data_IF_868996468947
#
_entry.id   IF_868996468947
#
_cell.length_a   1.000
_cell.length_b   1.000
_cell.length_c   1.000
_cell.angle_alpha   90.00
_cell.angle_beta   90.00
_cell.angle_gamma   90.00
#
_symmetry.space_group_name_H-M   'P 1'
#
loop_
_entity.id
_entity.type
_entity.pdbx_description
1 polymer ?
#
# COMPACT_ATOMS: atom_id res chain seq x y z
N UNK A 1 -19.02 -23.24 -47.87
CA UNK A 1 -19.22 -22.50 -47.51
C UNK A 1 -19.04 -21.04 -48.06
N UNK A 2 -19.84 -19.98 -48.97
CA UNK A 2 -19.77 -18.86 -49.39
C UNK A 2 -18.57 -18.18 -49.31
N UNK A 3 -17.77 -17.93 -50.00
CA UNK A 3 -16.57 -17.06 -50.21
C UNK A 3 -16.87 -15.26 -49.37
N UNK A 4 -17.86 -15.26 -49.47
CA UNK A 4 -18.69 -13.76 -49.57
C UNK A 4 -18.89 -13.87 -47.46
N UNK A 5 -19.14 -14.91 -47.37
CA UNK A 5 -19.30 -15.09 -45.79
C UNK A 5 -18.33 -15.22 -44.93
N UNK A 6 -17.45 -16.32 -45.90
CA UNK A 6 -15.88 -16.07 -45.01
C UNK A 6 -15.51 -14.56 -44.87
N UNK A 7 -14.66 -13.72 -45.80
CA UNK A 7 -14.48 -12.71 -46.00
C UNK A 7 -15.29 -12.28 -44.66
N UNK A 8 -16.73 -12.09 -44.68
CA UNK A 8 -17.62 -11.23 -43.91
C UNK A 8 -16.96 -11.77 -42.17
N UNK A 9 -17.18 -13.16 -42.02
CA UNK A 9 -16.35 -13.64 -40.75
C UNK A 9 -15.14 -13.37 -40.25
N UNK A 10 -13.91 -13.32 -41.13
CA UNK A 10 -12.86 -12.87 -41.38
C UNK A 10 -12.40 -11.41 -40.70
N UNK A 11 -13.18 -10.83 -41.21
CA UNK A 11 -13.28 -8.92 -41.22
C UNK A 11 -13.81 -8.61 -40.14
N UNK A 12 -15.21 -9.20 -39.72
CA UNK A 12 -15.64 -8.88 -38.30
C UNK A 12 -14.61 -9.76 -37.19
N UNK A 13 -14.15 -10.78 -37.49
CA UNK A 13 -13.28 -11.22 -36.47
C UNK A 13 -11.29 -10.94 -36.01
N UNK A 14 -11.81 -9.91 -37.24
CA UNK A 14 -9.58 -8.67 -37.32
C UNK A 14 -10.68 -7.34 -36.48
N UNK A 15 -11.73 -7.18 -37.13
CA UNK A 15 -12.46 -5.76 -36.36
C UNK A 15 -12.51 -5.95 -35.05
N UNK A 16 -13.08 -7.39 -34.09
CA UNK A 16 -13.06 -7.86 -32.69
C UNK A 16 -12.18 -7.48 -32.25
N UNK A 17 -10.93 -8.55 -32.55
CA UNK A 17 -9.97 -8.79 -32.08
C UNK A 17 -9.39 -7.48 -31.79
N UNK A 18 -9.38 -6.43 -33.17
CA UNK A 18 -8.49 -5.71 -32.88
C UNK A 18 -8.66 -4.44 -31.28
N UNK A 19 -10.27 -4.84 -31.50
CA UNK A 19 -11.03 -3.83 -30.00
C UNK A 19 -10.65 -4.52 -29.03
N UNK A 20 -11.12 -5.82 -28.64
CA UNK A 20 -11.00 -6.78 -28.08
C UNK A 20 -9.45 -6.28 -27.41
N UNK A 21 -8.29 -6.59 -27.48
CA UNK A 21 -7.05 -5.86 -27.41
C UNK A 21 -6.58 -4.38 -27.30
N UNK A 22 -7.36 -3.32 -27.79
CA UNK A 22 -7.23 -2.22 -27.23
C UNK A 22 -8.15 -1.78 -26.12
N UNK A 23 -9.12 -2.53 -25.69
CA UNK A 23 -9.94 -2.41 -24.44
C UNK A 23 -9.49 -2.75 -23.17
N UNK A 24 -8.52 -4.63 -23.46
CA UNK A 24 -8.05 -4.59 -22.53
C UNK A 24 -6.69 -4.21 -22.15
N UNK A 25 -5.72 -3.14 -23.08
CA UNK A 25 -4.70 -2.36 -23.00
C UNK A 25 -4.65 -1.54 -22.01
N UNK A 26 -5.83 -0.77 -22.41
CA UNK A 26 -6.50 0.39 -21.85
C UNK A 26 -6.68 0.27 -20.22
N UNK A 27 -7.45 -1.15 -20.36
CA UNK A 27 -7.41 -1.08 -18.59
C UNK A 27 -6.45 -2.12 -17.93
N UNK A 28 -5.40 -2.62 -18.64
CA UNK A 28 -4.50 -2.86 -17.47
C UNK A 28 -3.16 -1.90 -17.78
N UNK A 29 -3.39 -0.70 -18.42
CA UNK A 29 -2.47 0.86 -18.28
C UNK A 29 -3.17 1.24 -16.72
N UNK A 30 -4.86 1.47 -17.02
CA UNK A 30 -5.30 2.05 -15.60
C UNK A 30 -5.07 1.18 -14.23
N UNK A 31 -5.00 0.43 -14.73
CA UNK A 31 -4.85 -0.71 -13.53
C UNK A 31 -2.94 -0.40 -12.78
N UNK A 32 -2.40 -0.56 -13.53
CA UNK A 32 -1.16 -0.20 -13.45
C UNK A 32 -1.04 0.86 -12.71
N UNK A 33 -1.36 1.90 -13.49
CA UNK A 33 -1.23 3.43 -13.07
C UNK A 33 -1.88 3.35 -11.74
N UNK A 34 -3.01 2.90 -11.39
CA UNK A 34 -3.76 2.61 -9.87
C UNK A 34 -2.90 2.35 -9.16
N UNK A 35 -2.31 1.07 -9.51
CA UNK A 35 -1.46 0.33 -8.71
C UNK A 35 0.05 1.00 -7.88
N UNK A 36 0.73 1.62 -8.87
CA UNK A 36 1.57 2.31 -8.85
C UNK A 36 1.57 3.86 -8.03
N UNK A 37 0.56 4.23 -8.47
CA UNK A 37 -0.04 5.90 -7.83
C UNK A 37 -0.34 4.97 -5.94
N UNK A 38 -1.06 4.23 -5.90
CA UNK A 38 -1.17 3.26 -4.63
C UNK A 38 0.36 3.12 -3.63
N UNK A 39 0.86 2.75 -4.56
CA UNK A 39 2.08 1.91 -4.05
C UNK A 39 3.06 3.26 -3.52
N UNK A 40 3.00 4.38 -4.20
CA UNK A 40 3.75 5.56 -4.09
C UNK A 40 3.46 6.43 -2.75
N UNK A 41 2.13 5.62 -2.10
CA UNK A 41 1.15 6.81 -1.22
C UNK A 41 1.52 5.59 0.23
N UNK A 42 1.64 4.43 -0.29
CA UNK A 42 1.86 3.52 0.62
C UNK A 42 3.71 3.66 1.03
N UNK A 43 4.57 4.30 0.67
CA UNK A 43 6.04 4.07 0.71
C UNK A 43 6.10 5.90 1.31
N UNK A 44 5.21 6.44 0.91
CA UNK A 44 5.60 7.48 2.23
C UNK A 44 4.59 7.26 3.81
N UNK A 45 3.48 6.85 3.95
CA UNK A 45 3.31 6.39 4.97
C UNK A 45 4.16 5.21 5.57
N UNK A 46 4.73 4.63 4.98
CA UNK A 46 6.02 3.49 5.69
C UNK A 46 6.95 4.23 5.95
N UNK A 47 7.59 5.33 5.28
CA UNK A 47 8.92 5.99 5.95
C UNK A 47 8.25 7.21 6.85
N UNK A 48 7.05 7.56 6.63
CA UNK A 48 6.94 8.64 8.16
C UNK A 48 6.21 7.13 9.41
N UNK A 49 5.89 6.56 9.29
CA UNK A 49 5.80 5.30 10.38
C UNK A 49 7.18 5.21 11.35
N UNK A 50 8.63 5.39 10.95
CA UNK A 50 9.72 4.88 11.37
C UNK A 50 9.83 5.79 12.52
N UNK A 51 8.63 7.51 12.47
CA UNK A 51 8.69 8.23 13.41
C UNK A 51 7.90 8.07 14.94
N UNK A 52 7.12 6.68 14.88
CA UNK A 52 6.92 5.94 16.34
C UNK A 52 7.99 5.04 16.38
N UNK A 53 8.90 4.66 15.89
CA UNK A 53 9.78 4.22 16.37
C UNK A 53 11.24 4.11 16.91
N UNK A 54 11.99 3.62 17.72
CA UNK A 54 12.91 3.73 18.14
C UNK A 54 13.58 5.69 19.06
N UNK A 55 14.71 5.46 18.34
CA UNK A 55 15.26 6.75 18.31
C UNK A 55 15.12 7.63 16.92
N UNK A 56 14.76 7.46 16.38
CA UNK A 56 14.08 8.47 15.27
C UNK A 56 13.11 8.89 15.28
N UNK A 57 12.41 8.68 16.64
CA UNK A 57 10.87 9.62 16.69
C UNK A 57 11.31 10.87 17.00
N UNK A 58 10.29 11.46 16.05
CA UNK A 58 10.21 12.92 15.75
C UNK A 58 8.75 13.46 15.81
N UNK A 59 7.91 14.73 16.33
CA UNK A 59 7.06 15.12 15.93
C UNK A 59 6.86 15.50 14.50
N UNK A 60 7.84 16.01 13.69
CA UNK A 60 7.23 16.72 12.30
C UNK A 60 7.13 15.04 11.32
N UNK A 61 7.94 13.85 11.36
CA UNK A 61 7.51 12.74 10.90
C UNK A 61 6.13 12.08 11.33
N UNK A 62 5.60 11.81 12.46
CA UNK A 62 4.62 12.03 13.21
C UNK A 62 3.14 12.46 12.32
N UNK A 63 3.73 13.96 12.57
CA UNK A 63 2.62 15.27 11.68
C UNK A 63 2.57 14.45 10.45
N UNK A 64 3.55 14.27 9.60
CA UNK A 64 3.50 13.55 8.46
C UNK A 64 2.23 12.18 8.30
N UNK A 65 2.54 11.43 9.07
CA UNK A 65 2.16 10.25 9.39
C UNK A 65 0.35 10.16 9.46
N UNK A 66 0.32 11.45 9.77
CA UNK A 66 -0.96 11.70 10.23
C UNK A 66 -1.79 12.17 9.01
N UNK A 67 -1.13 13.17 8.73
CA UNK A 67 -1.75 13.58 6.93
C UNK A 67 -1.89 12.75 6.03
N UNK A 68 -0.50 11.59 5.70
CA UNK A 68 -1.17 10.57 5.17
C UNK A 68 -1.94 9.32 5.15
N UNK A 69 -2.08 9.87 6.76
CA UNK A 69 -3.27 8.45 7.12
C UNK A 69 -4.81 9.25 6.71
N UNK A 70 -5.04 10.36 7.15
CA UNK A 70 -6.13 11.05 6.88
C UNK A 70 -6.57 10.45 5.01
N UNK A 71 -5.77 11.31 3.93
CA UNK A 71 -5.50 10.61 2.76
C UNK A 71 -5.77 9.36 2.67
N UNK A 72 -5.18 8.46 3.57
CA UNK A 72 -5.01 6.78 3.13
C UNK A 72 -6.92 6.08 2.96
N UNK A 73 -7.96 7.22 3.17
CA UNK A 73 -9.43 6.51 3.26
C UNK A 73 -9.53 7.11 2.06
N UNK A 74 -9.07 7.23 0.97
CA UNK A 74 -9.19 7.68 -0.48
C UNK A 74 -8.91 6.25 -1.21
N UNK A 75 -7.88 5.81 -0.44
CA UNK A 75 -7.28 5.49 -1.54
C UNK A 75 -7.10 3.67 -1.02
N UNK A 76 -7.10 3.39 0.26
CA UNK A 76 -6.44 2.22 0.92
C UNK A 76 -7.97 1.31 1.49
N UNK A 77 -8.09 0.62 1.11
CA UNK A 77 -8.45 -1.00 1.49
C UNK A 77 -9.29 -0.64 2.91
N UNK A 78 -10.11 -1.09 3.64
CA UNK A 78 -10.93 -1.27 5.35
C UNK A 78 -10.23 -1.63 5.67
N UNK A 79 -8.86 -2.83 5.26
CA UNK A 79 -8.40 -3.94 5.88
C UNK A 79 -6.71 -2.61 6.92
N UNK A 80 -6.07 -2.38 5.76
CA UNK A 80 -5.73 -0.89 5.66
C UNK A 80 -5.30 0.03 6.91
N UNK A 81 -7.14 0.51 6.91
CA UNK A 81 -7.66 1.67 7.51
C UNK A 81 -7.71 1.51 8.94
N UNK A 82 -8.22 0.24 9.21
CA UNK A 82 -8.45 -0.51 10.34
C UNK A 82 -6.86 -0.87 11.04
N UNK A 83 -6.25 -1.59 10.30
CA UNK A 83 -4.62 -1.43 10.84
C UNK A 83 -4.24 -0.27 11.67
N UNK A 84 -4.26 1.11 10.92
CA UNK A 84 -3.60 1.95 11.13
C UNK A 84 -4.68 2.66 12.23
N UNK A 85 -5.56 2.41 12.45
CA UNK A 85 -6.26 2.82 13.52
C UNK A 85 -6.21 2.47 15.00
N UNK A 86 -5.85 0.95 14.53
CA UNK A 86 -5.54 -0.26 16.13
C UNK A 86 -3.94 0.45 16.41
N UNK A 87 -3.34 0.49 15.53
CA UNK A 87 -1.88 1.39 16.00
C UNK A 87 -2.07 2.69 16.60
N UNK A 88 -2.88 3.72 16.28
CA UNK A 88 -2.92 5.14 16.53
C UNK A 88 -3.80 4.71 18.42
N UNK A 89 -4.92 4.10 17.84
CA UNK A 89 -5.52 3.69 19.92
C UNK A 89 -4.05 2.91 20.69
N UNK A 90 -3.72 2.19 20.10
CA UNK A 90 -2.45 1.55 21.12
C UNK A 90 -1.59 2.52 21.34
N UNK A 91 -1.04 3.91 20.35
CA UNK A 91 -0.08 4.73 20.97
C UNK A 91 -1.00 5.93 22.02
N UNK A 92 -2.70 5.65 21.93
CA UNK A 92 -3.01 6.44 23.15
C UNK A 92 -3.25 5.92 24.07
N UNK A 93 -3.24 4.72 24.34
CA UNK A 93 -3.24 4.12 25.48
C UNK A 93 -2.13 4.00 26.37
N UNK A 94 -0.96 3.86 25.33
CA UNK A 94 0.34 3.93 25.73
C UNK A 94 0.24 5.05 26.86
N UNK A 95 0.20 6.46 26.17
CA UNK A 95 0.33 7.85 26.32
C UNK A 95 -0.91 8.01 27.89
N UNK A 96 -1.70 7.01 28.18
CA UNK A 96 -2.26 7.38 29.50
C UNK A 96 -1.69 5.71 30.49
N UNK A 97 -0.86 5.58 30.30
CA UNK A 97 -0.18 4.10 31.04
C UNK A 97 -1.26 2.91 31.27
N UNK A 98 -1.34 3.18 30.08
CA UNK A 98 -2.26 1.38 30.29
C UNK A 98 -1.55 0.25 29.34
N UNK A 99 -1.17 -1.11 29.65
CA UNK A 99 -0.41 -2.02 29.03
C UNK A 99 -1.02 -2.29 28.04
N UNK A 100 0.10 -1.88 26.50
CA UNK A 100 0.09 -1.73 25.56
C UNK A 100 0.66 -2.86 25.13
N UNK A 101 0.11 -3.75 23.74
CA UNK A 101 0.79 -4.09 22.63
C UNK A 101 1.95 -4.01 22.18
N UNK A 102 2.63 -4.96 21.79
CA UNK A 102 3.98 -4.73 21.04
C UNK A 102 3.49 -3.71 20.08
N UNK A 103 4.15 -2.66 20.06
CA UNK A 103 4.14 -1.50 18.81
C UNK A 103 4.77 -2.40 17.22
N UNK A 104 5.37 -3.08 17.52
CA UNK A 104 6.15 -3.77 16.39
C UNK A 104 5.74 -4.41 15.51
N UNK A 105 4.68 -5.33 16.34
CA UNK A 105 3.86 -5.99 16.02
C UNK A 105 2.40 -5.36 15.20
N UNK A 106 1.89 -4.20 15.66
CA UNK A 106 1.02 -3.45 15.22
C UNK A 106 1.44 -2.76 14.11
N UNK A 107 2.79 -2.46 13.80
CA UNK A 107 3.45 -1.63 12.57
C UNK A 107 3.35 -2.85 11.78
N UNK A 108 4.44 -4.01 11.94
CA UNK A 108 3.89 -5.32 10.83
C UNK A 108 2.70 -5.55 10.31
N UNK A 109 1.21 -5.41 11.38
CA UNK A 109 0.52 -5.50 10.40
C UNK A 109 -0.12 -4.55 9.71
N UNK A 110 -0.11 -3.22 9.86
CA UNK A 110 -0.17 -2.36 9.04
C UNK A 110 0.56 -2.67 7.79
N UNK A 111 2.11 -2.58 7.65
CA UNK A 111 2.54 -3.31 6.58
C UNK A 111 1.92 -4.55 5.75
N UNK A 112 1.73 -5.63 6.51
CA UNK A 112 0.65 -6.71 5.26
C UNK A 112 -0.56 -6.53 5.34
N UNK A 113 -1.28 -5.86 5.69
CA UNK A 113 -2.31 -4.91 5.39
C UNK A 113 -1.75 -4.11 4.22
N UNK A 114 -1.28 -3.06 3.69
CA UNK A 114 -0.83 -2.65 2.76
C UNK A 114 -0.32 -3.82 1.45
N UNK A 115 0.53 -4.56 2.20
CA UNK A 115 0.94 -5.35 0.94
C UNK A 115 -0.34 -6.47 0.54
N UNK A 116 -1.05 -6.89 1.41
CA UNK A 116 -2.65 -7.49 0.65
C UNK A 116 -3.52 -6.55 -0.70
N UNK A 117 -3.44 -5.48 -0.09
CA UNK A 117 -4.33 -4.53 -0.75
C UNK A 117 -3.41 -3.71 -2.10
N UNK A 118 -1.91 -4.39 -1.97
CA UNK A 118 -1.33 -3.74 -3.59
C UNK A 118 -1.17 -5.32 -4.31
N UNK A 119 -1.05 -6.25 -3.64
CA UNK A 119 -1.07 -7.72 -4.40
C UNK A 119 -1.62 -8.77 -3.83
N UNK A 120 -2.77 -8.36 -3.32
CA UNK A 120 -4.06 -9.78 -2.79
C UNK A 120 -3.61 -10.17 -1.28
N UNK A 121 -2.76 -11.72 -1.63
CA UNK A 121 -2.47 -12.36 -0.68
C UNK A 121 -0.97 -12.40 -0.53
N UNK A 122 -0.42 -13.10 0.87
CA UNK A 122 0.49 -12.89 0.99
C UNK A 122 1.11 -14.18 2.21
N UNK A 123 1.91 -14.48 2.20
CA UNK A 123 2.57 -15.65 3.56
C UNK A 123 3.21 -15.20 4.27
N UNK A 124 3.86 -14.13 4.27
CA UNK A 124 4.48 -13.25 5.66
C UNK A 124 3.70 -13.18 6.32
N UNK A 125 4.55 -13.29 7.80
CA UNK A 125 4.22 -12.58 9.08
C UNK A 125 3.96 -11.47 9.18
N UNK A 126 3.40 -10.55 10.05
CA UNK A 126 3.86 -9.44 10.93
C UNK A 126 5.22 -9.40 11.66
N UNK A 127 5.51 -10.47 11.96
CA UNK A 127 6.74 -10.81 12.58
C UNK A 127 7.93 -10.64 11.68
N UNK A 128 7.71 -11.03 9.75
CA UNK A 128 8.76 -11.17 9.69
C UNK A 128 9.46 -9.93 9.15
N UNK A 129 8.15 -8.43 9.46
CA UNK A 129 8.55 -7.10 8.95
C UNK A 129 9.62 -6.41 10.15
N UNK A 130 10.60 -6.00 10.25
CA UNK A 130 11.53 -5.64 11.17
C UNK A 130 12.24 -4.36 10.25
N UNK A 131 11.77 -3.57 11.75
CA UNK A 131 12.35 -1.96 11.03
C UNK A 131 13.91 -1.62 11.48
N UNK A 132 14.81 -1.94 10.90
CA UNK A 132 16.08 -1.92 11.27
C UNK A 132 16.30 -0.07 11.35
N UNK A 133 16.88 0.79 12.28
CA UNK A 133 17.34 2.01 12.78
C UNK A 133 18.93 2.15 12.13
N UNK A 134 19.03 2.76 11.23
CA UNK A 134 20.27 3.16 10.62
C UNK A 134 20.43 4.12 11.27
N UNK A 135 21.38 4.28 12.46
CA UNK A 135 21.55 5.36 13.02
C UNK A 135 22.75 5.79 11.84
N UNK A 136 22.59 7.32 11.75
CA UNK A 136 23.90 8.00 11.13
C UNK A 136 25.03 8.29 12.25
N UNK A 137 25.93 8.09 12.37
CA UNK A 137 26.91 8.28 13.76
C UNK A 137 27.02 9.76 12.74
N UNK A 138 26.70 10.84 13.92
CA UNK A 138 27.36 12.43 13.91
C UNK A 138 28.45 12.59 13.14
N UNK A 139 28.59 13.25 12.31
CA UNK A 139 30.43 13.20 11.92
C UNK A 139 30.70 14.35 13.21
N UNK A 140 31.82 13.35 13.07
CA UNK A 140 32.89 13.29 14.57
C UNK A 140 33.55 14.75 13.94
N UNK A 141 33.39 15.89 15.43
CA UNK A 141 33.90 17.08 15.22
C UNK A 141 34.59 17.04 14.68
#
# INVERSE_FOLDING_TARGET
MDPMLSLLISLLSALGGSYGTYYFAIRSKKLEAQLAAKEEKYRKLLIHLQGFVGKTANAESKRMFFTEYYQSWLYSSDEVVLAIKRLIDSIKQASTGQKVKNGMELIGNVVLAMRRDLYGTTRLKNTAFEYTDVIEDAPQK
#
